data_IF_819590294232
#
_entry.id   IF_819590294232
#
_cell.length_a   1.000
_cell.length_b   1.000
_cell.length_c   1.000
_cell.angle_alpha   90.00
_cell.angle_beta   90.00
_cell.angle_gamma   90.00
#
_symmetry.space_group_name_H-M   'P 1'
#
loop_
_entity.id
_entity.type
_entity.pdbx_description
1 polymer ?
#
# COMPACT_ATOMS: atom_id res chain seq x y z
N UNK A 1 11.04 0.09 -9.08
CA UNK A 1 10.69 1.29 -8.78
C UNK A 1 11.56 2.96 -9.38
N UNK A 2 12.71 2.40 -9.39
CA UNK A 2 14.41 3.20 -9.74
C UNK A 2 13.30 4.06 -11.59
N UNK A 3 13.17 2.93 -12.60
CA UNK A 3 13.18 3.39 -13.67
C UNK A 3 11.94 4.18 -13.69
N UNK A 4 10.93 4.41 -12.45
CA UNK A 4 9.94 5.23 -12.63
C UNK A 4 9.91 7.01 -12.69
N UNK A 5 11.27 6.96 -11.91
CA UNK A 5 11.66 8.38 -11.51
C UNK A 5 11.38 9.12 -10.66
N UNK A 6 9.72 8.56 -9.72
CA UNK A 6 8.82 9.14 -9.33
C UNK A 6 9.56 10.48 -8.58
N UNK A 7 8.51 11.41 -7.95
CA UNK A 7 8.91 13.09 -7.43
C UNK A 7 8.14 12.04 -6.03
N UNK A 8 8.37 12.99 -4.93
CA UNK A 8 7.40 12.81 -3.80
C UNK A 8 6.55 13.64 -3.47
N UNK A 9 5.67 13.74 -4.34
CA UNK A 9 4.20 13.95 -4.94
C UNK A 9 3.92 12.31 -5.28
N UNK A 10 4.33 12.17 -6.79
CA UNK A 10 3.95 10.48 -6.24
C UNK A 10 4.55 9.41 -5.81
N UNK A 11 4.77 9.55 -5.03
CA UNK A 11 4.91 8.70 -3.83
C UNK A 11 3.82 8.98 -3.04
N UNK A 12 3.71 10.00 -2.39
CA UNK A 12 2.91 10.86 -1.48
C UNK A 12 1.49 9.58 -1.73
N UNK A 13 1.08 10.26 -3.07
CA UNK A 13 -0.13 9.46 -3.97
C UNK A 13 -0.41 8.13 -4.08
N UNK A 14 0.77 7.58 -3.92
CA UNK A 14 0.48 6.22 -4.18
C UNK A 14 0.54 5.63 -2.52
N UNK A 15 1.18 6.21 -1.83
CA UNK A 15 0.84 5.82 -0.10
C UNK A 15 -0.74 6.32 0.03
N UNK A 16 -1.33 7.52 -0.02
CA UNK A 16 -2.67 7.82 0.28
C UNK A 16 -3.44 6.63 -0.34
N UNK A 17 -2.87 6.17 -1.98
CA UNK A 17 -4.13 4.94 -2.33
C UNK A 17 -3.61 3.52 -1.83
N UNK A 18 -2.94 3.57 -1.36
CA UNK A 18 -2.49 2.06 -0.45
C UNK A 18 -3.01 2.19 0.78
N UNK A 19 -3.35 3.40 1.53
CA UNK A 19 -3.65 3.23 3.30
C UNK A 19 -5.18 3.23 2.46
N UNK A 20 -5.84 4.45 2.30
CA UNK A 20 -7.36 4.20 1.96
C UNK A 20 -8.23 2.54 1.55
N UNK A 21 -7.18 1.77 1.50
CA UNK A 21 -7.96 0.25 0.99
C UNK A 21 -9.32 0.06 2.25
N UNK A 22 -10.37 -0.62 1.31
CA UNK A 22 -11.40 -0.77 1.78
C UNK A 22 -11.26 -2.54 2.10
N UNK A 23 -10.14 -3.22 1.57
CA UNK A 23 -10.13 -4.51 1.63
C UNK A 23 -9.43 -4.85 2.96
N UNK A 24 -10.15 -4.46 4.00
CA UNK A 24 -9.62 -4.55 5.71
C UNK A 24 -11.01 -4.98 6.44
N UNK A 25 -10.58 -6.20 7.50
CA UNK A 25 -11.98 -6.55 7.96
C UNK A 25 -11.74 -5.50 9.01
N UNK A 26 -13.19 -5.08 9.80
CA UNK A 26 -13.49 -4.39 10.97
C UNK A 26 -13.82 -3.50 10.77
N UNK A 27 -13.71 -2.00 9.08
CA UNK A 27 -14.33 -1.25 9.02
C UNK A 27 -15.72 -0.78 8.82
N UNK A 28 -15.76 0.43 9.80
CA UNK A 28 -17.11 0.68 9.89
C UNK A 28 -17.44 1.70 9.02
N UNK A 29 -16.73 2.45 8.16
CA UNK A 29 -16.82 3.71 6.84
C UNK A 29 -16.51 3.18 5.63
N UNK A 30 -17.11 1.93 5.25
CA UNK A 30 -16.20 1.54 3.73
C UNK A 30 -16.32 2.50 2.75
N UNK A 31 -17.72 3.02 2.54
CA UNK A 31 -18.33 3.93 1.58
C UNK A 31 -17.64 4.89 1.29
N UNK A 32 -17.15 5.52 2.46
CA UNK A 32 -16.50 6.96 3.04
C UNK A 32 -14.85 6.59 2.27
N UNK A 33 -14.29 5.19 2.79
CA UNK A 33 -12.68 4.96 2.90
C UNK A 33 -12.61 4.67 1.09
N UNK A 34 -13.63 4.09 0.58
CA UNK A 34 -13.53 4.23 -1.30
C UNK A 34 -13.58 5.07 -1.86
N UNK A 35 -14.63 6.35 -1.82
CA UNK A 35 -14.48 7.25 -2.24
C UNK A 35 -13.83 7.96 -1.85
N UNK A 36 -12.90 8.06 -1.21
CA UNK A 36 -11.90 9.17 -0.50
C UNK A 36 -10.31 8.33 -1.55
N UNK A 37 -10.24 6.91 -1.76
CA UNK A 37 -9.47 6.58 -2.33
C UNK A 37 -9.66 6.85 -4.02
N UNK A 38 -10.69 6.87 -4.45
CA UNK A 38 -10.68 7.32 -5.95
C UNK A 38 -10.81 8.50 -5.84
N UNK A 39 -10.97 9.72 -5.33
CA UNK A 39 -10.60 10.87 -5.33
C UNK A 39 -8.81 10.95 -5.18
N UNK A 40 -8.48 10.21 -4.53
CA UNK A 40 -6.69 10.49 -4.56
C UNK A 40 -6.25 9.57 -6.06
N UNK A 41 -6.98 8.61 -6.55
CA UNK A 41 -6.66 7.54 -7.64
C UNK A 41 -7.00 8.65 -8.84
N UNK A 42 -8.18 9.59 -8.94
CA UNK A 42 -8.39 10.61 -9.53
C UNK A 42 -7.00 11.68 -9.76
N UNK A 43 -6.81 12.02 -8.45
CA UNK A 43 -6.09 13.28 -8.92
C UNK A 43 -4.63 12.67 -8.69
N UNK A 44 -4.48 11.31 -8.86
CA UNK A 44 -2.94 11.27 -9.22
C UNK A 44 -3.03 10.59 -10.59
N UNK A 45 -4.00 10.72 -11.31
CA UNK A 45 -4.06 10.52 -12.47
C UNK A 45 -3.58 11.55 -13.38
N UNK A 46 -4.24 12.64 -12.98
CA UNK A 46 -3.87 13.99 -13.50
C UNK A 46 -2.82 14.25 -13.02
N UNK A 47 -2.29 14.31 -12.20
CA UNK A 47 -1.04 14.58 -11.85
C UNK A 47 0.28 13.64 -12.28
N UNK A 48 0.02 12.74 -13.15
CA UNK A 48 0.82 11.84 -13.55
C UNK A 48 0.89 12.03 -15.07
N UNK A 49 -0.46 13.01 -15.69
CA UNK A 49 -1.04 13.90 -16.86
C UNK A 49 0.02 14.40 -16.87
N UNK A 50 0.43 16.13 -16.16
CA UNK A 50 0.94 17.11 -16.16
C UNK A 50 2.66 16.57 -16.03
N UNK A 51 2.72 15.72 -15.47
CA UNK A 51 4.47 15.28 -15.54
C UNK A 51 4.88 14.86 -16.47
N UNK A 52 3.92 14.45 -17.40
CA UNK A 52 4.22 13.96 -19.26
C UNK A 52 5.87 13.37 -18.45
N UNK A 53 5.84 11.82 -18.38
CA UNK A 53 6.83 10.95 -17.75
C UNK A 53 7.18 10.65 -19.79
N UNK A 54 8.08 9.95 -19.90
CA UNK A 54 8.34 9.76 -21.14
C UNK A 54 8.59 8.34 -21.97
N UNK A 55 7.98 7.00 -20.66
CA UNK A 55 7.50 5.92 -20.22
C UNK A 55 6.00 5.82 -20.79
N UNK A 56 6.06 5.28 -22.28
CA UNK A 56 4.46 4.66 -22.60
C UNK A 56 3.83 4.65 -21.53
N UNK A 57 2.25 4.41 -21.35
CA UNK A 57 1.55 3.78 -21.00
C UNK A 57 1.99 3.86 -19.29
N UNK A 58 2.53 4.63 -19.08
CA UNK A 58 2.76 5.07 -17.24
C UNK A 58 1.89 5.30 -16.39
N UNK A 59 0.83 5.66 -16.60
CA UNK A 59 -0.23 5.44 -15.52
C UNK A 59 -0.45 4.06 -15.15
N UNK A 60 -1.21 2.89 -16.39
CA UNK A 60 -1.42 1.71 -15.82
C UNK A 60 -0.12 0.99 -15.31
N UNK A 61 0.91 0.96 -15.68
CA UNK A 61 2.00 0.66 -15.57
C UNK A 61 2.61 0.96 -13.77
N UNK A 62 2.27 2.28 -13.47
CA UNK A 62 2.37 2.48 -12.08
C UNK A 62 1.06 1.48 -11.68
N UNK A 63 -0.40 1.41 -11.49
CA UNK A 63 -1.03 0.89 -10.86
C UNK A 63 -0.83 -0.53 -11.04
N UNK A 64 0.03 -1.05 -11.62
CA UNK A 64 0.70 -2.94 -11.20
C UNK A 64 1.51 -2.53 -10.48
N UNK A 65 2.25 -1.40 -10.06
CA UNK A 65 2.95 -1.26 -9.00
C UNK A 65 2.38 -1.42 -7.90
N UNK A 66 0.82 -0.66 -7.35
CA UNK A 66 0.16 -0.99 -6.25
C UNK A 66 0.27 -2.61 -5.91
N UNK A 67 -0.57 -2.79 -7.41
CA UNK A 67 -0.52 -4.70 -6.66
C UNK A 67 0.82 -5.34 -6.42
N UNK A 68 1.55 -5.24 -6.58
CA UNK A 68 2.77 -6.01 -6.21
C UNK A 68 3.14 -5.02 -5.54
N UNK A 69 3.00 -3.91 -4.96
CA UNK A 69 3.31 -3.78 -3.75
C UNK A 69 2.10 -4.69 -2.42
N UNK A 70 1.12 -4.79 -3.04
CA UNK A 70 0.17 -5.31 -1.85
C UNK A 70 0.25 -6.99 -1.88
N UNK A 71 1.15 -7.49 -3.08
CA UNK A 71 1.50 -8.91 -2.51
C UNK A 71 2.94 -8.94 -1.80
N UNK A 72 3.53 -8.43 -2.05
CA UNK A 72 4.77 -8.28 -0.92
C UNK A 72 4.17 -8.04 0.82
N UNK A 73 3.37 -7.11 0.91
CA UNK A 73 2.37 -7.01 2.35
C UNK A 73 1.85 -8.32 2.62
N UNK A 74 1.41 -9.44 1.61
CA UNK A 74 0.80 -10.74 1.94
C UNK A 74 2.03 -11.52 2.25
N UNK A 75 3.02 -12.19 1.53
CA UNK A 75 4.24 -12.18 1.63
C UNK A 75 4.93 -12.26 2.96
N UNK A 76 4.57 -10.66 2.89
CA UNK A 76 5.40 -10.40 4.67
C UNK A 76 4.69 -10.78 5.95
N UNK A 77 3.09 -10.82 5.68
CA UNK A 77 2.43 -11.50 6.85
C UNK A 77 2.24 -12.95 6.88
N UNK A 78 2.62 -13.18 6.18
CA UNK A 78 2.73 -15.11 6.21
C UNK A 78 3.91 -15.36 6.74
N UNK A 79 5.31 -14.48 6.26
CA UNK A 79 6.78 -14.67 6.78
C UNK A 79 6.57 -14.49 8.36
N UNK A 80 5.99 -13.34 8.54
CA UNK A 80 5.91 -12.62 10.23
C UNK A 80 4.73 -13.84 11.39
N UNK A 81 4.03 -14.49 10.64
CA UNK A 81 3.53 -15.74 11.32
C UNK A 81 4.65 -16.92 11.78
N UNK A 82 5.37 -17.10 10.51
CA UNK A 82 6.29 -18.56 10.95
C UNK A 82 7.00 -17.82 11.93
N UNK A 83 7.65 -16.36 11.43
CA UNK A 83 8.96 -16.22 12.69
C UNK A 83 8.53 -16.15 13.86
N UNK A 84 6.58 -15.53 14.54
CA UNK A 84 6.36 -15.76 16.04
C UNK A 84 6.54 -17.40 16.22
N UNK A 85 6.42 -18.29 15.69
CA UNK A 85 6.78 -19.77 15.73
C UNK A 85 7.48 -20.06 16.07
N UNK A 86 8.77 -19.89 15.02
CA UNK A 86 10.06 -19.96 15.58
C UNK A 86 11.18 -19.30 16.26
N UNK A 87 10.53 -17.97 16.85
CA UNK A 87 11.45 -17.07 17.38
C UNK A 87 10.71 -16.66 18.66
N UNK A 88 11.46 -16.52 19.80
CA UNK A 88 10.95 -15.57 21.07
C UNK A 88 10.18 -14.33 20.91
N UNK A 89 9.42 -14.16 21.56
CA UNK A 89 8.10 -12.77 21.69
C UNK A 89 9.64 -11.26 21.88
N UNK A 90 10.65 -11.51 23.01
CA UNK A 90 11.33 -10.43 23.33
C UNK A 90 12.25 -10.07 22.43
N UNK A 91 12.46 -10.83 21.02
CA UNK A 91 13.19 -10.30 19.77
C UNK A 91 12.46 -9.15 19.16
N UNK A 92 11.03 -8.85 19.21
CA UNK A 92 10.03 -8.23 18.57
C UNK A 92 9.81 -7.13 18.91
N UNK A 93 10.25 -5.49 19.19
CA UNK A 93 9.55 -4.55 19.07
C UNK A 93 7.91 -4.53 18.99
N UNK A 94 7.48 -3.93 20.48
CA UNK A 94 6.26 -3.67 20.60
C UNK A 94 5.31 -3.42 19.62
N UNK A 95 5.54 -2.48 18.79
CA UNK A 95 4.78 -1.49 17.90
C UNK A 95 5.04 -2.53 16.72
N UNK A 96 5.84 -2.90 16.44
CA UNK A 96 5.98 -4.03 15.22
C UNK A 96 5.16 -5.53 15.44
N UNK A 97 4.38 -5.89 16.74
CA UNK A 97 3.76 -6.83 17.07
C UNK A 97 2.49 -6.40 16.61
N UNK A 98 2.28 -4.92 17.42
CA UNK A 98 0.77 -4.37 17.18
C UNK A 98 0.31 -3.97 15.67
N UNK A 99 1.70 -3.58 14.80
CA UNK A 99 1.38 -3.43 13.56
C UNK A 99 0.98 -4.62 12.98
N UNK A 100 1.71 -5.87 12.74
CA UNK A 100 1.73 -6.82 11.73
C UNK A 100 0.81 -8.36 12.20
N UNK A 101 0.82 -8.02 13.65
CA UNK A 101 0.08 -9.38 14.55
C UNK A 101 -1.55 -8.62 14.06
N UNK A 102 -2.38 -10.15 13.41
CA UNK A 102 -3.26 -10.27 12.82
C UNK A 102 -4.46 -9.78 14.04
N UNK A 103 -5.33 -8.62 14.05
CA UNK A 103 -6.10 -8.83 14.84
C UNK A 103 -7.65 -9.76 14.81
N UNK A 104 -7.39 -10.73 14.06
CA UNK A 104 -8.64 -11.71 13.63
C UNK A 104 -8.00 -12.58 14.84
N UNK A 105 -7.69 -12.65 16.29
CA UNK A 105 -7.87 -14.23 17.24
C UNK A 105 -8.67 -13.16 17.93
#
# INVERSE_FOLDING_TARGET
LAQFNLDDTEVALLQAVLLMSSDRSGLTCMDKIEKCQETYLLAFEHYINYRKHNIPHFWPKLLMKVTDLRMIGACHASRFLHMKVECPNELFPPLFLEVFEDQEV
#
